data_IF_735400492362
#
_entry.id   IF_735400492362
#
_cell.length_a   1.000
_cell.length_b   1.000
_cell.length_c   1.000
_cell.angle_alpha   90.00
_cell.angle_beta   90.00
_cell.angle_gamma   90.00
#
_symmetry.space_group_name_H-M   'P 1'
#
loop_
_entity.id
_entity.type
_entity.pdbx_description
1 polymer ?
#
# COMPACT_ATOMS: atom_id res chain seq x y z
N UNK A 1 -14.86 -103.41 -29.06
CA UNK A 1 -15.09 -101.80 -29.32
C UNK A 1 -16.01 -101.17 -28.02
N UNK A 2 -17.21 -102.34 -27.51
CA UNK A 2 -18.05 -101.91 -27.07
C UNK A 2 -17.97 -101.04 -25.71
N UNK A 3 -17.24 -101.70 -25.09
CA UNK A 3 -16.72 -100.90 -23.67
C UNK A 3 -16.55 -99.60 -23.69
N UNK A 4 -15.57 -98.88 -25.05
CA UNK A 4 -15.40 -97.31 -25.28
C UNK A 4 -16.88 -96.55 -25.34
N UNK A 5 -17.81 -97.58 -26.17
CA UNK A 5 -19.04 -96.62 -25.99
C UNK A 5 -19.84 -96.62 -24.68
N UNK A 6 -19.96 -97.58 -24.45
CA UNK A 6 -20.63 -97.93 -23.38
C UNK A 6 -20.13 -96.75 -22.33
N UNK A 7 -18.92 -96.73 -22.14
CA UNK A 7 -18.31 -95.66 -21.10
C UNK A 7 -18.39 -93.86 -21.56
N UNK A 8 -18.67 -93.98 -22.80
CA UNK A 8 -18.94 -92.51 -23.64
C UNK A 8 -20.45 -92.43 -23.47
N UNK A 9 -21.45 -92.95 -23.45
CA UNK A 9 -22.54 -92.93 -23.36
C UNK A 9 -23.21 -92.36 -21.51
N UNK A 10 -22.25 -93.43 -20.58
CA UNK A 10 -22.52 -93.00 -19.11
C UNK A 10 -22.04 -92.38 -18.76
N UNK A 11 -20.80 -91.49 -19.36
CA UNK A 11 -20.21 -90.23 -19.27
C UNK A 11 -21.37 -88.86 -19.93
N UNK A 12 -21.87 -89.48 -21.04
CA UNK A 12 -22.74 -88.30 -21.42
C UNK A 12 -24.59 -88.03 -20.85
N UNK A 13 -24.25 -89.12 -19.81
CA UNK A 13 -25.53 -88.86 -18.70
C UNK A 13 -25.27 -88.47 -18.01
N UNK A 14 -23.99 -88.96 -17.29
CA UNK A 14 -23.47 -88.00 -16.23
C UNK A 14 -23.11 -86.40 -16.35
N UNK A 15 -22.73 -85.79 -17.67
CA UNK A 15 -22.49 -84.96 -17.85
C UNK A 15 -23.97 -84.11 -18.04
N UNK A 16 -24.78 -84.61 -18.75
CA UNK A 16 -26.09 -84.03 -18.77
C UNK A 16 -27.29 -84.47 -17.30
N UNK A 17 -27.14 -84.79 -16.87
CA UNK A 17 -27.37 -84.39 -15.39
C UNK A 17 -26.99 -84.22 -14.58
N UNK A 18 -25.33 -83.57 -14.02
CA UNK A 18 -24.43 -82.60 -13.70
C UNK A 18 -24.85 -81.16 -14.25
N UNK A 19 -25.09 -80.76 -15.47
CA UNK A 19 -25.18 -79.51 -16.31
C UNK A 19 -26.90 -79.13 -16.29
N UNK A 20 -27.33 -80.25 -16.36
CA UNK A 20 -29.15 -79.98 -15.56
C UNK A 20 -29.22 -80.04 -14.29
N UNK A 21 -28.70 -80.05 -13.09
CA UNK A 21 -28.52 -79.93 -11.77
C UNK A 21 -27.65 -78.16 -11.52
N UNK A 22 -26.59 -78.00 -12.59
CA UNK A 22 -25.41 -76.90 -12.18
C UNK A 22 -26.56 -75.76 -12.63
N UNK A 23 -27.59 -76.13 -13.89
CA UNK A 23 -28.03 -74.78 -14.57
C UNK A 23 -29.45 -74.70 -13.47
N UNK A 24 -30.16 -75.65 -12.68
CA UNK A 24 -31.28 -75.65 -11.85
C UNK A 24 -30.84 -75.20 -10.93
N UNK A 25 -29.65 -74.95 -10.31
CA UNK A 25 -28.87 -73.98 -9.05
C UNK A 25 -28.64 -72.97 -9.49
N UNK A 26 -27.84 -72.91 -10.84
CA UNK A 26 -28.08 -71.10 -11.27
C UNK A 26 -29.28 -70.19 -11.61
N UNK A 27 -30.56 -71.42 -11.97
CA UNK A 27 -31.58 -70.37 -12.09
C UNK A 27 -32.09 -70.15 -10.91
N UNK A 28 -32.38 -70.83 -10.01
CA UNK A 28 -32.56 -70.64 -8.64
C UNK A 28 -31.98 -69.42 -7.69
N UNK A 29 -30.84 -69.61 -8.39
CA UNK A 29 -29.33 -68.34 -7.44
C UNK A 29 -29.76 -67.01 -8.22
N UNK A 30 -29.82 -67.04 -10.15
CA UNK A 30 -30.27 -65.74 -10.50
C UNK A 30 -31.64 -65.54 -9.81
N UNK A 31 -32.98 -66.30 -9.40
CA UNK A 31 -33.99 -65.35 -8.85
C UNK A 31 -33.58 -64.84 -7.83
N UNK A 32 -33.21 -65.75 -6.86
CA UNK A 32 -32.72 -65.18 -5.64
C UNK A 32 -32.10 -63.71 -5.78
N UNK A 33 -31.07 -63.54 -6.36
CA UNK A 33 -30.48 -62.33 -7.00
C UNK A 33 -31.17 -61.32 -7.69
N UNK A 34 -32.04 -61.67 -7.94
CA UNK A 34 -33.10 -60.55 -8.54
C UNK A 34 -34.45 -60.13 -7.37
N UNK A 35 -34.95 -61.35 -7.05
CA UNK A 35 -35.75 -60.94 -5.74
C UNK A 35 -35.11 -60.15 -4.78
N UNK A 36 -33.50 -60.05 -4.41
CA UNK A 36 -32.47 -59.53 -3.34
C UNK A 36 -32.29 -58.02 -4.11
N UNK A 37 -32.34 -58.15 -5.41
CA UNK A 37 -32.54 -56.85 -6.20
C UNK A 37 -33.22 -55.77 -6.16
N UNK A 38 -34.40 -56.43 -6.12
CA UNK A 38 -35.97 -56.01 -6.11
C UNK A 38 -36.33 -55.35 -4.74
N UNK A 39 -35.69 -56.34 -3.60
CA UNK A 39 -36.10 -55.41 -2.10
C UNK A 39 -34.89 -54.69 -2.18
N UNK A 40 -34.14 -54.45 -2.35
CA UNK A 40 -32.93 -53.15 -2.39
C UNK A 40 -33.56 -52.18 -3.04
N UNK A 41 -33.82 -52.17 -4.32
CA UNK A 41 -34.48 -51.33 -4.94
C UNK A 41 -35.60 -50.52 -4.51
N UNK A 42 -36.10 -51.01 -4.05
CA UNK A 42 -37.48 -50.60 -3.37
C UNK A 42 -37.33 -50.19 -2.28
N UNK A 43 -36.68 -50.59 -1.37
CA UNK A 43 -35.67 -49.70 0.25
C UNK A 43 -35.19 -48.62 -0.50
N UNK A 44 -34.10 -48.51 -1.00
CA UNK A 44 -33.59 -46.97 -1.82
C UNK A 44 -34.97 -46.33 -2.33
N UNK A 45 -35.89 -46.51 -3.01
CA UNK A 45 -37.41 -45.73 -3.81
C UNK A 45 -37.74 -45.33 -2.52
N UNK A 46 -38.05 -46.76 -1.60
CA UNK A 46 -38.49 -45.77 0.02
C UNK A 46 -37.68 -44.64 0.33
N UNK A 47 -36.44 -44.64 0.55
CA UNK A 47 -35.92 -43.92 1.19
C UNK A 47 -35.74 -42.26 0.29
N UNK A 48 -35.39 -42.10 -0.99
CA UNK A 48 -35.16 -41.81 -1.40
C UNK A 48 -36.82 -40.83 -1.79
N UNK A 49 -37.73 -41.21 -1.54
CA UNK A 49 -39.23 -40.75 -2.11
C UNK A 49 -39.23 -39.74 -0.12
N UNK A 50 -38.84 -40.36 1.09
CA UNK A 50 -38.79 -39.92 1.91
C UNK A 50 -37.82 -38.92 2.44
N UNK A 51 -36.84 -39.33 1.85
CA UNK A 51 -35.42 -37.97 1.43
C UNK A 51 -36.04 -36.52 1.07
N UNK A 52 -36.71 -36.62 -0.42
CA UNK A 52 -37.82 -35.91 -1.20
C UNK A 52 -38.42 -35.11 -0.29
N UNK A 53 -39.34 -35.53 0.40
CA UNK A 53 -40.24 -34.96 1.02
C UNK A 53 -39.65 -34.08 2.36
N UNK A 54 -38.48 -34.97 3.33
CA UNK A 54 -37.95 -33.75 4.18
C UNK A 54 -37.13 -32.60 3.63
N UNK A 55 -36.89 -32.86 2.59
CA UNK A 55 -35.78 -31.78 2.04
C UNK A 55 -36.89 -30.73 1.31
N UNK A 56 -38.47 -31.12 0.81
CA UNK A 56 -39.20 -30.26 0.51
C UNK A 56 -40.20 -29.47 1.79
N UNK A 57 -40.25 -30.32 2.95
CA UNK A 57 -40.94 -29.54 4.22
C UNK A 57 -39.50 -28.77 4.69
N UNK A 58 -38.11 -29.05 4.37
CA UNK A 58 -37.27 -28.07 4.77
C UNK A 58 -36.83 -26.73 3.89
N UNK A 59 -37.41 -26.97 2.77
CA UNK A 59 -37.50 -26.13 1.23
C UNK A 59 -38.73 -24.89 1.82
N UNK A 60 -39.84 -25.97 2.36
CA UNK A 60 -40.89 -24.84 2.59
C UNK A 60 -40.21 -23.80 4.19
N UNK A 61 -39.89 -24.60 4.84
CA UNK A 61 -39.94 -23.98 6.08
C UNK A 61 -38.60 -22.82 5.53
N UNK A 62 -37.94 -23.00 4.64
CA UNK A 62 -36.80 -21.71 4.67
C UNK A 62 -37.24 -20.78 3.86
N UNK A 63 -38.27 -21.26 2.80
CA UNK A 63 -39.12 -20.18 1.73
C UNK A 63 -39.67 -19.13 2.27
N UNK A 64 -40.73 -19.96 3.69
CA UNK A 64 -41.14 -19.34 4.49
C UNK A 64 -40.55 -18.12 5.49
N UNK A 65 -39.67 -18.53 5.86
CA UNK A 65 -38.76 -17.51 6.90
C UNK A 65 -37.74 -16.38 5.73
N UNK A 66 -37.84 -16.40 4.98
CA UNK A 66 -37.26 -15.87 3.65
C UNK A 66 -38.39 -14.71 3.39
N UNK A 67 -39.21 -14.92 2.83
CA UNK A 67 -40.56 -14.21 2.77
C UNK A 67 -40.64 -13.46 3.83
N UNK A 68 -41.00 -14.00 5.08
CA UNK A 68 -41.57 -12.83 6.32
C UNK A 68 -40.37 -12.03 6.74
N UNK A 69 -38.55 -12.45 6.38
CA UNK A 69 -37.27 -11.41 6.55
C UNK A 69 -37.84 -10.30 5.11
N UNK A 70 -38.10 -10.71 4.28
CA UNK A 70 -38.33 -9.76 2.86
C UNK A 70 -39.77 -8.97 3.15
N UNK A 71 -40.71 -9.05 3.54
CA UNK A 71 -41.66 -8.51 4.34
C UNK A 71 -41.23 -7.18 5.17
N UNK A 72 -40.21 -7.94 6.12
CA UNK A 72 -39.85 -7.16 7.32
C UNK A 72 -38.59 -5.72 6.82
N UNK A 73 -38.05 -6.15 5.94
CA UNK A 73 -37.16 -5.24 5.33
C UNK A 73 -37.81 -4.46 4.30
N UNK A 74 -38.53 -4.92 4.01
CA UNK A 74 -39.82 -3.96 3.20
C UNK A 74 -40.44 -2.82 4.06
N UNK A 75 -41.32 -3.09 4.85
CA UNK A 75 -41.79 -2.60 6.06
C UNK A 75 -41.22 -1.39 6.51
N UNK A 76 -39.54 -2.33 6.75
CA UNK A 76 -39.00 -1.42 7.47
C UNK A 76 -38.11 -0.07 6.50
N UNK A 77 -37.80 -0.67 5.22
CA UNK A 77 -37.58 0.75 3.89
C UNK A 77 -38.55 1.02 3.92
N UNK A 78 -39.76 0.99 3.71
CA UNK A 78 -40.92 2.04 3.73
C UNK A 78 -41.20 2.67 4.60
N UNK A 79 -40.83 2.44 5.97
CA UNK A 79 -41.16 3.37 6.64
C UNK A 79 -39.38 4.58 6.72
N UNK A 80 -38.09 4.14 6.30
CA UNK A 80 -37.69 4.94 6.70
C UNK A 80 -37.53 5.72 5.20
N UNK A 81 -37.94 5.32 4.08
CA UNK A 81 -38.53 6.27 2.94
C UNK A 81 -39.01 7.51 3.43
N UNK A 82 -40.30 7.19 4.00
CA UNK A 82 -40.74 7.92 4.58
C UNK A 82 -40.59 8.83 5.41
N UNK A 83 -39.93 8.64 6.36
CA UNK A 83 -39.05 9.54 7.21
C UNK A 83 -38.13 10.23 6.91
N UNK A 84 -37.23 9.78 5.81
CA UNK A 84 -36.09 10.57 5.11
C UNK A 84 -37.10 11.28 4.22
N UNK A 85 -37.84 11.25 3.93
CA UNK A 85 -38.76 12.10 2.65
C UNK A 85 -39.55 13.28 3.54
N UNK A 86 -39.65 12.78 4.94
CA UNK A 86 -40.32 14.25 5.98
C UNK A 86 -39.10 14.68 6.29
N UNK A 87 -38.25 14.50 6.13
CA UNK A 87 -36.99 14.94 6.61
C UNK A 87 -36.34 16.08 5.63
N UNK A 88 -36.22 15.55 4.33
CA UNK A 88 -36.01 16.10 3.29
C UNK A 88 -37.01 17.68 2.84
N UNK A 89 -38.12 17.16 3.20
CA UNK A 89 -38.87 18.77 3.03
C UNK A 89 -38.64 19.56 4.36
N UNK A 90 -38.73 19.20 5.37
CA UNK A 90 -38.06 20.25 6.42
C UNK A 90 -36.59 20.82 6.55
N UNK A 91 -35.55 20.10 6.06
CA UNK A 91 -34.85 20.59 5.38
C UNK A 91 -35.02 21.73 3.96
N UNK A 92 -35.26 21.26 3.50
CA UNK A 92 -36.26 21.96 2.32
C UNK A 92 -36.32 23.51 2.59
N UNK A 93 -37.53 23.45 3.31
CA UNK A 93 -38.44 24.76 3.97
C UNK A 93 -37.34 25.26 4.62
N UNK A 94 -36.67 24.76 5.47
CA UNK A 94 -35.33 25.75 6.44
C UNK A 94 -34.41 26.12 5.87
N UNK A 95 -34.15 25.49 4.47
CA UNK A 95 -33.29 26.12 3.38
C UNK A 95 -34.22 27.34 2.06
N UNK A 96 -35.28 26.99 2.13
CA UNK A 96 -36.14 28.24 1.81
C UNK A 96 -35.95 29.22 2.69
N UNK A 97 -36.03 29.21 4.09
CA UNK A 97 -36.05 30.62 4.67
C UNK A 97 -35.25 31.00 5.38
N UNK A 98 -33.72 30.22 5.45
CA UNK A 98 -32.60 30.83 4.80
C UNK A 98 -32.04 31.46 3.59
N UNK A 99 -32.63 31.00 2.78
CA UNK A 99 -32.03 31.71 1.42
C UNK A 99 -33.13 32.83 1.39
N UNK A 100 -34.33 33.16 1.99
CA UNK A 100 -35.25 34.38 1.64
C UNK A 100 -34.50 35.17 2.91
N UNK A 101 -33.98 34.74 3.95
CA UNK A 101 -33.80 35.51 4.75
C UNK A 101 -32.50 36.39 4.64
N UNK A 102 -31.20 35.57 3.77
CA UNK A 102 -29.73 36.17 3.02
C UNK A 102 -30.53 36.84 1.82
N UNK A 103 -31.66 36.98 1.30
CA UNK A 103 -32.08 37.59 0.01
C UNK A 103 -32.46 38.77 0.48
N UNK A 104 -33.18 38.87 1.27
CA UNK A 104 -33.00 40.14 2.09
C UNK A 104 -32.32 40.69 2.94
N UNK A 105 -31.43 40.48 3.50
CA UNK A 105 -29.93 40.66 4.30
C UNK A 105 -28.47 41.07 3.23
N UNK A 106 -28.82 40.55 2.10
CA UNK A 106 -27.50 40.62 0.62
C UNK A 106 -27.53 42.11 0.27
N UNK A 107 -28.65 42.80 0.14
CA UNK A 107 -28.24 44.04 -0.69
C UNK A 107 -27.66 45.27 0.21
N UNK A 108 -27.98 45.18 1.83
CA UNK A 108 -27.56 45.41 3.27
C UNK A 108 -25.96 45.13 2.82
N UNK A 109 -25.47 44.00 2.86
CA UNK A 109 -24.40 43.84 3.22
C UNK A 109 -23.51 44.31 2.19
N UNK A 110 -24.23 44.17 0.74
CA UNK A 110 -23.45 44.58 -0.36
C UNK A 110 -22.93 46.05 -0.26
N UNK A 111 -24.32 47.03 0.29
CA UNK A 111 -23.81 47.79 0.41
C UNK A 111 -23.07 48.72 1.97
N UNK A 112 -22.59 47.89 2.48
CA UNK A 112 -21.65 48.10 3.53
C UNK A 112 -20.14 47.49 2.90
N UNK A 113 -20.43 46.19 2.03
CA UNK A 113 -19.16 45.39 1.21
C UNK A 113 -18.64 46.48 0.59
N UNK A 114 -19.29 47.77 -0.40
CA UNK A 114 -18.97 47.91 -1.08
C UNK A 114 -18.49 49.70 -0.81
N UNK A 115 -19.00 50.06 0.51
CA UNK A 115 -18.61 51.49 1.40
C UNK A 115 -17.20 51.08 1.32
N UNK A 116 -17.03 49.88 2.59
CA UNK A 116 -15.61 49.11 2.56
C UNK A 116 -14.67 49.25 1.88
N UNK A 117 -15.08 48.93 0.81
CA UNK A 117 -13.95 48.85 -0.62
C UNK A 117 -13.42 50.64 -1.07
N UNK A 118 -14.64 50.72 -1.40
CA UNK A 118 -14.41 52.50 -1.50
C UNK A 118 -13.50 53.61 -0.12
N UNK A 119 -13.63 52.92 1.24
CA UNK A 119 -12.97 53.88 1.90
C UNK A 119 -11.25 52.78 1.80
N UNK A 120 -11.00 51.38 1.25
CA UNK A 120 -9.44 51.18 1.33
C UNK A 120 -9.37 51.36 0.13
N UNK A 121 -9.80 51.49 -0.83
CA UNK A 121 -9.23 52.14 -1.91
C UNK A 121 -8.40 53.47 -1.67
N UNK A 122 -9.24 54.02 -0.90
CA UNK A 122 -9.10 55.94 -0.93
C UNK A 122 -8.00 55.67 0.27
N UNK A 123 -7.76 55.08 1.47
CA UNK A 123 -6.84 54.80 2.06
C UNK A 123 -5.57 54.32 1.07
N UNK A 124 -5.21 53.51 0.77
CA UNK A 124 -4.40 53.01 -0.36
C UNK A 124 -3.85 53.58 -1.17
N UNK A 125 -4.76 54.42 -1.78
CA UNK A 125 -4.77 55.90 -2.97
C UNK A 125 -3.71 56.74 -2.23
N UNK A 126 -3.66 57.48 -0.42
CA UNK A 126 -3.21 57.49 0.22
C UNK A 126 -2.17 57.77 0.53
N UNK A 127 -2.04 56.39 1.18
CA UNK A 127 -0.42 55.61 1.14
C UNK A 127 0.37 55.66 -0.02
N UNK A 128 0.22 55.29 -1.18
CA UNK A 128 0.88 55.21 -2.61
C UNK A 128 1.86 56.83 -2.51
N UNK A 129 0.57 57.76 -2.48
CA UNK A 129 1.50 59.16 -2.80
C UNK A 129 2.11 59.63 -1.36
N UNK A 130 2.02 59.03 0.06
CA UNK A 130 2.77 59.07 1.21
C UNK A 130 4.24 58.09 0.63
N UNK A 131 4.43 57.27 -0.09
CA UNK A 131 5.43 56.61 -0.32
C UNK A 131 6.34 57.27 -1.39
N UNK A 132 5.65 58.03 -2.17
CA UNK A 132 6.52 58.73 -3.22
C UNK A 132 7.56 59.72 -2.77
N UNK A 133 7.31 60.48 -1.80
CA UNK A 133 8.57 61.59 -1.24
C UNK A 133 9.64 60.47 -0.54
N UNK A 134 9.76 59.25 0.05
CA UNK A 134 10.17 58.33 0.76
C UNK A 134 10.97 57.95 -0.31
N UNK A 135 10.64 57.23 -1.22
CA UNK A 135 11.55 56.60 -2.86
C UNK A 135 12.38 57.32 -3.18
N UNK A 136 11.89 58.76 -3.38
CA UNK A 136 12.86 59.73 -3.99
C UNK A 136 14.03 60.08 -3.33
N UNK A 137 13.50 60.63 -1.69
CA UNK A 137 14.95 60.97 -0.84
C UNK A 137 15.49 59.21 -0.79
N UNK A 138 15.58 58.43 -0.35
CA UNK A 138 16.03 57.02 -0.57
C UNK A 138 16.59 56.74 -1.35
N UNK A 139 16.43 57.23 -2.68
CA UNK A 139 17.35 56.83 -3.68
C UNK A 139 18.22 57.77 -3.87
N UNK A 140 18.01 59.08 -3.62
CA UNK A 140 19.20 60.37 -3.85
C UNK A 140 20.42 59.65 -2.19
N UNK A 141 19.93 59.34 -1.26
CA UNK A 141 21.01 58.69 0.13
C UNK A 141 21.71 57.36 -0.25
N UNK A 142 21.23 56.37 -0.85
CA UNK A 142 22.18 55.12 -1.73
C UNK A 142 23.02 55.65 -2.69
N UNK A 143 22.63 56.73 -3.67
CA UNK A 143 23.48 57.64 -4.93
C UNK A 143 24.65 58.20 -4.31
N UNK A 144 24.59 58.46 -3.22
CA UNK A 144 25.53 59.40 -2.61
C UNK A 144 26.50 58.58 -1.93
N UNK A 145 26.16 56.98 -1.22
CA UNK A 145 26.55 56.35 -0.35
C UNK A 145 27.35 55.67 -1.73
N UNK A 146 27.07 55.00 -2.44
CA UNK A 146 28.14 54.31 -3.81
C UNK A 146 28.83 55.45 -4.03
N UNK A 147 29.00 57.06 -4.28
CA UNK A 147 29.58 57.63 -4.58
C UNK A 147 30.95 57.54 -3.70
N UNK A 148 30.81 57.69 -2.51
CA UNK A 148 31.09 57.64 -1.28
C UNK A 148 32.14 56.70 -1.55
N UNK A 149 31.68 55.18 -1.51
CA UNK A 149 32.37 53.59 -1.55
C UNK A 149 33.77 53.85 -2.74
N UNK A 150 33.25 53.88 -3.75
CA UNK A 150 33.60 54.38 -4.90
C UNK A 150 35.33 55.29 -4.86
N UNK A 151 34.96 56.24 -3.80
CA UNK A 151 36.21 57.57 -3.56
C UNK A 151 37.12 56.83 -2.86
N UNK A 152 36.58 55.82 -1.47
CA UNK A 152 37.57 55.15 -0.76
C UNK A 152 38.20 54.48 -1.18
N UNK A 153 37.69 53.08 -2.26
CA UNK A 153 38.44 52.45 -3.35
C UNK A 153 39.38 53.13 -3.77
N UNK A 154 39.25 54.03 -4.22
CA UNK A 154 40.19 54.27 -5.48
C UNK A 154 41.12 55.16 -4.70
N UNK A 155 40.80 55.49 -3.31
CA UNK A 155 41.89 56.28 -2.64
C UNK A 155 42.37 54.97 -2.22
N UNK A 156 42.12 53.86 -1.54
CA UNK A 156 42.92 52.86 -0.59
C UNK A 156 43.86 51.89 -2.18
N UNK A 157 43.38 51.86 -3.16
CA UNK A 157 44.24 51.47 -4.77
C UNK A 157 45.38 52.35 -4.61
N UNK A 158 45.49 53.62 -4.74
CA UNK A 158 46.37 54.71 -5.15
C UNK A 158 47.24 54.69 -3.72
N UNK A 159 46.81 54.51 -2.63
CA UNK A 159 47.47 54.26 -1.37
C UNK A 159 48.20 52.93 -1.48
N UNK A 160 48.14 52.05 -1.74
CA UNK A 160 48.20 50.16 -1.83
C UNK A 160 49.64 50.47 -2.97
N UNK A 161 49.54 51.41 -4.27
CA UNK A 161 50.62 51.40 -5.28
C UNK A 161 51.64 52.40 -4.49
N UNK A 162 51.01 53.06 -4.23
CA UNK A 162 52.11 54.29 -3.03
C UNK A 162 53.15 53.25 -2.15
N UNK A 163 52.60 52.70 -1.52
CA UNK A 163 53.45 51.77 -0.25
C UNK A 163 54.23 50.99 -1.31
N UNK A 164 53.72 49.87 -1.85
CA UNK A 164 54.93 49.13 -2.82
C UNK A 164 55.99 49.51 -3.46
N UNK A 165 55.51 50.70 -4.10
CA UNK A 165 57.00 51.92 -4.48
C UNK A 165 57.33 52.05 -3.48
N UNK A 166 57.36 52.72 -2.05
CA UNK A 166 58.04 52.95 -0.87
C UNK A 166 58.77 51.46 -0.89
N UNK A 167 58.45 50.75 -0.15
CA UNK A 167 58.65 49.39 -0.09
C UNK A 167 60.05 49.04 -1.06
N UNK A 168 59.88 48.62 -2.23
CA UNK A 168 60.52 48.47 -3.06
C UNK A 168 62.02 49.23 -2.98
N UNK A 169 61.69 50.85 -2.82
CA UNK A 169 62.85 51.87 -2.90
C UNK A 169 63.72 51.24 -1.07
N UNK A 170 62.75 51.19 -0.05
CA UNK A 170 63.51 50.35 0.82
C UNK A 170 64.31 49.77 1.08
N UNK A 171 64.16 48.58 0.33
CA UNK A 171 64.98 47.43 -0.19
C UNK A 171 65.97 47.47 -0.67
N UNK A 172 65.89 47.94 -1.67
CA UNK A 172 67.25 48.91 -2.68
C UNK A 172 68.14 49.28 -2.03
N UNK A 173 67.93 49.94 -0.41
CA UNK A 173 69.07 50.71 0.35
C UNK A 173 69.21 49.89 1.36
N UNK A 174 68.52 48.87 2.32
CA UNK A 174 68.70 47.88 2.77
C UNK A 174 70.38 46.79 2.28
N UNK A 175 69.84 46.62 1.21
CA UNK A 175 70.79 45.57 0.44
C UNK A 175 72.42 46.17 0.47
N UNK A 176 72.10 47.45 -0.12
CA UNK A 176 73.30 48.43 -0.34
C UNK A 176 74.17 48.31 0.86
N UNK A 177 73.80 47.92 2.30
CA UNK A 177 74.00 48.67 3.29
C UNK A 177 74.73 47.11 4.01
N UNK A 178 73.25 46.02 3.91
CA UNK A 178 74.00 44.92 4.44
C UNK A 178 75.27 44.36 4.53
N UNK A 179 76.19 44.86 3.22
CA UNK A 179 77.31 44.09 2.59
C UNK A 179 77.97 44.53 3.24
N UNK A 180 78.56 45.36 3.90
CA UNK A 180 79.09 46.36 4.78
C UNK A 180 80.06 45.77 5.98
N UNK A 181 79.44 45.26 6.96
CA UNK A 181 79.15 45.18 8.35
C UNK A 181 79.26 43.33 8.57
N UNK A 182 79.49 42.57 7.95
CA UNK A 182 79.47 41.54 8.25
C UNK A 182 80.37 40.71 9.22
N UNK A 183 80.64 41.24 10.15
CA UNK A 183 82.02 40.59 10.69
C UNK A 183 81.93 40.82 12.12
N UNK A 184 82.26 39.49 13.10
CA UNK A 184 82.32 39.57 14.45
C UNK A 184 81.38 39.27 15.54
N UNK A 185 80.53 38.14 15.63
CA UNK A 185 80.42 37.56 17.44
C UNK A 185 79.71 37.71 18.21
N UNK A 186 78.55 36.64 18.79
CA UNK A 186 78.64 35.66 19.83
C UNK A 186 77.48 36.47 21.35
N UNK A 187 76.59 35.84 21.21
CA UNK A 187 75.64 35.22 22.67
C UNK A 187 75.24 35.46 23.48
N UNK A 188 74.54 34.92 24.41
CA UNK A 188 72.72 35.00 24.53
C UNK A 188 72.13 35.22 25.53
N UNK A 189 70.81 35.24 25.96
CA UNK A 189 69.79 34.68 26.93
C UNK A 189 69.47 35.32 28.61
N UNK A 190 68.58 35.47 29.47
CA UNK A 190 67.31 34.25 29.21
C UNK A 190 65.79 34.97 29.72
N UNK A 191 65.04 34.12 30.17
CA UNK A 191 63.21 34.50 30.56
C UNK A 191 63.06 33.89 31.94
N UNK A 192 61.58 33.60 32.49
CA UNK A 192 60.11 34.12 32.08
C UNK A 192 59.04 34.10 33.51
N UNK A 193 57.69 33.99 32.83
CA UNK A 193 56.76 33.69 33.19
C UNK A 193 55.93 34.38 34.52
N UNK A 194 54.28 33.85 34.92
CA UNK A 194 53.27 35.25 34.99
C UNK A 194 51.86 34.00 36.42
N UNK A 195 50.73 34.79 36.54
CA UNK A 195 49.86 34.18 36.73
C UNK A 195 48.59 34.50 36.27
N UNK A 196 46.51 34.01 37.08
CA UNK A 196 45.98 33.71 36.17
C UNK A 196 44.44 34.43 36.79
N UNK A 197 43.09 34.56 36.07
CA UNK A 197 42.02 34.68 35.83
C UNK A 197 41.00 35.18 34.63
N UNK A 198 39.85 34.97 34.50
CA UNK A 198 38.82 34.72 35.64
C UNK A 198 37.42 34.81 34.72
N UNK A 199 36.41 34.13 35.06
CA UNK A 199 35.14 34.02 34.29
C UNK A 199 33.85 34.39 35.00
N UNK A 200 32.60 34.60 34.99
CA UNK A 200 31.44 33.31 34.29
C UNK A 200 30.07 33.72 33.41
N UNK A 201 29.32 32.72 33.06
CA UNK A 201 28.05 32.99 32.92
C UNK A 201 27.17 33.63 32.03
N UNK A 202 26.38 33.44 31.17
CA UNK A 202 25.74 31.72 31.05
C UNK A 202 24.18 32.03 29.66
N UNK A 203 24.38 31.32 29.09
CA UNK A 203 22.73 30.89 27.60
C UNK A 203 21.80 31.96 27.44
N UNK A 204 20.87 31.12 26.47
CA UNK A 204 21.11 30.28 24.79
C UNK A 204 19.70 31.04 24.43
N UNK A 205 18.82 30.50 23.40
CA UNK A 205 19.21 29.14 22.93
C UNK A 205 19.45 29.04 21.05
N UNK A 206 19.44 28.39 20.40
CA UNK A 206 19.38 27.67 18.72
C UNK A 206 18.29 26.98 18.06
N UNK A 207 18.50 27.30 16.66
CA UNK A 207 17.83 26.50 15.84
C UNK A 207 18.04 27.18 14.54
N UNK A 208 17.77 26.18 13.64
CA UNK A 208 17.56 26.02 11.76
C UNK A 208 16.82 27.14 11.21
N UNK A 209 16.13 27.58 9.95
CA UNK A 209 16.39 26.75 8.77
C UNK A 209 17.13 27.89 7.19
N UNK A 210 17.59 26.58 6.56
CA UNK A 210 17.45 27.13 5.12
C UNK A 210 17.55 28.49 4.57
N UNK A 211 18.60 28.35 3.54
CA UNK A 211 18.38 29.79 2.61
C UNK A 211 18.30 29.15 0.89
N UNK A 212 17.15 29.73 0.36
CA UNK A 212 16.94 29.74 -0.56
C UNK A 212 15.60 30.56 -0.89
N UNK A 213 15.37 31.64 -2.39
CA UNK A 213 16.36 31.80 -2.92
C UNK A 213 16.37 33.37 -3.12
N UNK A 214 16.92 34.03 -4.55
CA UNK A 214 15.40 34.40 -5.18
C UNK A 214 15.61 34.19 -6.76
N UNK A 215 14.57 34.71 -7.04
CA UNK A 215 14.53 34.33 -8.64
C UNK A 215 14.44 35.60 -9.27
N UNK A 216 15.18 35.73 -11.18
CA UNK A 216 14.99 36.80 -11.49
C UNK A 216 14.25 35.93 -13.14
N UNK A 217 12.99 37.10 -13.64
CA UNK A 217 12.38 36.15 -14.41
C UNK A 217 13.22 36.66 -15.76
N UNK A 218 13.18 36.00 -17.26
CA UNK A 218 13.69 36.15 -18.37
C UNK A 218 13.01 34.90 -18.78
N UNK A 219 12.52 35.03 -20.09
CA UNK A 219 12.23 33.43 -21.00
C UNK A 219 13.19 33.12 -22.08
N UNK A 220 13.58 32.31 -22.31
CA UNK A 220 13.22 31.76 -23.79
C UNK A 220 13.77 29.88 -24.48
N UNK A 221 12.76 29.80 -25.03
CA UNK A 221 13.37 28.02 -25.53
C UNK A 221 13.00 27.22 -25.11
N UNK A 222 11.87 26.33 -25.09
CA UNK A 222 12.15 24.89 -24.85
C UNK A 222 12.94 24.04 -25.98
N UNK A 223 13.64 23.31 -25.85
CA UNK A 223 14.50 22.49 -26.69
C UNK A 223 13.91 20.77 -26.52
N UNK A 224 13.57 20.69 -27.13
CA UNK A 224 13.62 18.83 -26.56
C UNK A 224 14.38 17.79 -26.94
N UNK A 225 15.14 17.13 -26.01
CA UNK A 225 16.12 16.23 -26.75
C UNK A 225 15.85 14.95 -27.26
N UNK A 226 16.31 14.22 -28.28
CA UNK A 226 16.05 13.41 -28.93
C UNK A 226 16.91 12.18 -28.52
N UNK A 227 16.23 10.73 -28.24
CA UNK A 227 17.37 9.74 -27.95
C UNK A 227 18.13 9.47 -28.85
N UNK A 228 19.29 9.24 -27.84
CA UNK A 228 20.58 8.68 -28.93
C UNK A 228 20.22 6.88 -29.13
N UNK A 229 21.30 6.36 -29.69
CA UNK A 229 21.21 5.30 -30.35
C UNK A 229 22.13 4.13 -29.74
N UNK A 230 21.65 2.78 -29.33
CA UNK A 230 22.75 2.32 -28.54
C UNK A 230 23.33 1.68 -29.59
N UNK A 231 24.75 1.57 -29.02
CA UNK A 231 25.79 0.57 -29.59
C UNK A 231 26.26 -0.42 -28.52
N UNK A 232 26.27 -1.61 -28.87
CA UNK A 232 26.65 -2.68 -28.03
C UNK A 232 27.89 -3.04 -27.58
N UNK A 233 28.27 -3.09 -26.24
CA UNK A 233 29.83 -3.38 -25.86
C UNK A 233 29.72 -4.75 -25.08
N UNK A 234 30.83 -5.22 -25.28
CA UNK A 234 31.02 -6.48 -25.07
C UNK A 234 31.32 -6.60 -23.91
N UNK A 235 31.28 -8.02 -23.16
CA UNK A 235 30.82 -8.70 -21.63
C UNK A 235 32.24 -8.36 -20.83
N UNK A 236 31.82 -7.64 -19.90
CA UNK A 236 32.80 -7.50 -18.34
C UNK A 236 32.32 -7.69 -17.34
N UNK A 237 33.19 -8.58 -16.50
CA UNK A 237 33.07 -9.53 -15.72
C UNK A 237 32.44 -9.18 -14.50
N UNK A 238 31.52 -10.09 -13.96
CA UNK A 238 31.26 -10.12 -12.51
C UNK A 238 32.15 -10.01 -11.18
N UNK A 239 32.55 -9.41 -10.65
CA UNK A 239 32.63 -9.53 -8.91
C UNK A 239 31.94 -9.71 -8.24
N UNK A 240 32.29 -11.05 -7.74
CA UNK A 240 31.08 -11.39 -6.40
C UNK A 240 31.28 -10.84 -5.00
N UNK A 241 29.71 -10.29 -4.99
CA UNK A 241 29.91 -9.26 -3.91
C UNK A 241 28.69 -10.13 -2.68
N UNK A 242 29.50 -10.43 -1.68
CA UNK A 242 28.88 -10.96 -0.54
C UNK A 242 28.32 -9.88 -0.25
N UNK A 243 26.43 -10.18 0.04
CA UNK A 243 25.75 -9.29 0.67
C UNK A 243 24.68 -9.94 1.67
N UNK A 244 24.95 -10.34 2.53
CA UNK A 244 24.57 -11.67 3.33
C UNK A 244 23.52 -10.84 4.55
N UNK A 245 21.52 -10.60 3.82
CA UNK A 245 21.19 -10.22 5.21
C UNK A 245 21.67 -11.29 6.09
N UNK A 246 20.67 -10.09 7.32
CA UNK A 246 20.49 -11.21 8.90
C UNK A 246 19.71 -12.72 8.27
N UNK A 247 20.17 -13.96 8.70
CA UNK A 247 19.18 -15.16 9.01
C UNK A 247 17.93 -14.34 9.79
N UNK A 248 16.53 -14.47 9.27
CA UNK A 248 15.42 -13.99 9.78
C UNK A 248 14.99 -15.17 10.38
N UNK A 249 14.57 -14.87 12.30
CA UNK A 249 14.08 -16.01 13.20
C UNK A 249 13.11 -17.08 12.31
N UNK A 250 13.60 -18.64 12.88
CA UNK A 250 12.59 -19.29 12.18
C UNK A 250 11.78 -20.06 13.08
N UNK A 251 10.07 -20.66 13.00
CA UNK A 251 9.37 -20.80 14.29
C UNK A 251 8.88 -22.13 13.53
N UNK A 252 8.14 -23.00 14.50
CA UNK A 252 7.91 -24.51 14.53
C UNK A 252 6.51 -24.40 13.83
N UNK A 253 5.69 -25.40 13.78
CA UNK A 253 4.39 -25.90 13.24
C UNK A 253 3.06 -25.15 14.35
N UNK A 254 3.49 -24.80 15.38
CA UNK A 254 2.57 -23.76 16.08
C UNK A 254 2.63 -22.36 16.33
N UNK A 255 3.88 -21.66 15.28
CA UNK A 255 3.76 -20.43 15.48
C UNK A 255 4.94 -20.03 16.38
N UNK A 256 5.63 -21.13 17.24
CA UNK A 256 5.83 -20.39 18.21
C UNK A 256 7.93 -19.99 17.62
N UNK A 257 8.91 -19.10 18.22
CA UNK A 257 9.57 -18.51 17.35
C UNK A 257 11.02 -19.55 18.33
N UNK A 258 11.36 -20.24 17.28
CA UNK A 258 12.47 -21.40 18.16
C UNK A 258 14.01 -20.80 17.84
N UNK A 259 15.01 -20.66 19.17
CA UNK A 259 16.56 -19.86 19.07
C UNK A 259 17.08 -21.07 18.53
N UNK A 260 18.35 -20.72 17.22
CA UNK A 260 19.28 -21.72 16.53
C UNK A 260 20.18 -21.94 17.46
N UNK A 261 20.51 -23.56 17.95
CA UNK A 261 21.58 -24.11 18.93
C UNK A 261 22.98 -23.81 18.38
N UNK A 262 23.60 -23.12 19.32
CA UNK A 262 24.80 -22.55 19.29
C UNK A 262 25.65 -23.00 20.96
N UNK A 263 27.02 -23.93 21.22
CA UNK A 263 27.00 -24.41 22.30
C UNK A 263 27.45 -23.31 23.57
N UNK A 264 27.51 -23.96 24.84
CA UNK A 264 27.68 -23.03 26.26
C UNK A 264 28.79 -22.73 26.59
N UNK A 265 28.16 -21.82 27.45
CA UNK A 265 29.24 -21.31 28.62
C UNK A 265 28.14 -20.62 29.25
N UNK A 266 28.15 -21.26 30.91
CA UNK A 266 28.26 -20.49 32.25
C UNK A 266 27.03 -19.49 32.22
N UNK A 267 26.11 -19.94 33.02
CA UNK A 267 25.86 -19.33 34.79
C UNK A 267 25.04 -18.43 35.09
N UNK A 268 23.81 -18.18 34.90
CA UNK A 268 23.05 -18.01 36.41
C UNK A 268 22.09 -16.33 37.13
N UNK A 269 21.72 -16.66 37.84
CA UNK A 269 20.89 -15.94 38.78
C UNK A 269 19.27 -14.95 38.52
N UNK A 270 18.09 -15.53 39.00
CA UNK A 270 17.18 -14.77 39.15
C UNK A 270 16.13 -14.29 38.44
N UNK A 271 14.79 -14.30 38.44
CA UNK A 271 13.80 -14.59 39.14
C UNK A 271 12.99 -13.55 40.00
N UNK A 272 11.56 -13.69 39.54
CA UNK A 272 10.69 -12.99 40.09
C UNK A 272 10.34 -11.72 38.31
N UNK A 273 9.34 -11.17 38.81
CA UNK A 273 8.21 -10.87 39.74
C UNK A 273 7.13 -9.50 39.57
N UNK A 274 6.25 -9.82 38.94
CA UNK A 274 4.99 -8.54 39.25
C UNK A 274 5.42 -7.06 38.54
N UNK A 275 4.11 -6.38 38.57
CA UNK A 275 4.07 -5.09 37.49
C UNK A 275 4.11 -4.07 38.69
N UNK A 276 4.14 -2.62 38.19
CA UNK A 276 2.57 -1.77 38.17
C UNK A 276 2.69 -0.84 37.71
N UNK A 277 1.13 -0.09 37.44
CA UNK A 277 0.45 0.70 37.13
C UNK A 277 0.61 1.60 35.83
N UNK A 278 -0.50 1.38 35.52
CA UNK A 278 -1.31 3.14 34.68
C UNK A 278 -0.86 4.06 35.22
N UNK A 279 -0.71 5.23 34.44
CA UNK A 279 -0.22 6.53 34.38
C UNK A 279 -1.31 7.13 33.42
N UNK A 280 -2.00 8.49 33.41
CA UNK A 280 -3.08 9.08 32.72
C UNK A 280 -2.18 10.24 32.38
N UNK A 281 -1.71 10.61 31.59
CA UNK A 281 -2.41 12.16 30.82
C UNK A 281 -2.29 11.84 29.11
N UNK A 282 -3.24 12.77 29.04
CA UNK A 282 -3.24 13.76 27.04
C UNK A 282 -2.32 14.34 26.63
N UNK A 283 -2.33 14.38 25.09
CA UNK A 283 -1.22 14.94 24.23
C UNK A 283 -1.21 14.87 22.86
N UNK A 284 -1.70 14.07 22.20
CA UNK A 284 -1.81 13.72 20.81
C UNK A 284 -3.58 13.63 20.13
N UNK A 285 -3.49 14.30 18.97
CA UNK A 285 -4.68 13.90 18.46
C UNK A 285 -4.85 12.63 17.64
N UNK A 286 -5.27 11.83 17.88
CA UNK A 286 -5.60 10.69 18.16
C UNK A 286 -6.59 10.13 16.51
N UNK A 287 -5.82 10.25 15.10
CA UNK A 287 -7.11 9.34 14.49
C UNK A 287 -7.09 8.23 14.08
N UNK A 288 -8.27 7.93 15.15
CA UNK A 288 -9.18 7.16 15.69
C UNK A 288 -9.72 5.86 13.91
N UNK A 289 -8.85 5.11 14.12
CA UNK A 289 -9.52 4.13 12.57
C UNK A 289 -11.35 4.46 13.12
N UNK A 290 -11.96 5.29 12.31
CA UNK A 290 -13.72 5.59 12.36
C UNK A 290 -13.80 3.48 11.82
N UNK A 291 -15.07 3.22 12.54
CA UNK A 291 -15.33 1.74 12.18
C UNK A 291 -15.46 1.96 10.38
N UNK A 292 -15.35 1.34 9.60
CA UNK A 292 -15.38 1.47 8.30
C UNK A 292 -16.29 1.08 7.66
N UNK A 293 -17.61 1.86 7.72
CA UNK A 293 -19.01 1.89 6.83
C UNK A 293 -18.87 0.71 5.52
N UNK A 294 -19.54 0.38 5.09
CA UNK A 294 -19.25 -0.20 4.13
C UNK A 294 -19.40 0.46 2.71
N UNK A 295 -18.51 0.66 2.76
CA UNK A 295 -18.48 2.04 0.98
C UNK A 295 -18.24 0.82 -0.16
N UNK A 296 -19.77 -0.04 -0.42
CA UNK A 296 -19.73 -1.10 -1.25
C UNK A 296 -20.26 -0.11 -2.49
N UNK A 297 -19.79 0.86 -3.47
CA UNK A 297 -20.19 1.91 -3.88
C UNK A 297 -20.12 1.41 -5.58
N UNK A 298 -20.14 0.01 -5.96
CA UNK A 298 -19.26 -0.08 -7.48
C UNK A 298 -20.08 -1.41 -7.38
N UNK A 299 -21.51 -1.39 -7.81
CA UNK A 299 -22.75 -2.11 -8.52
C UNK A 299 -22.66 -1.86 -9.62
N UNK A 300 -22.48 -2.45 -10.60
CA UNK A 300 -23.07 -2.50 -12.03
C UNK A 300 -22.91 -3.96 -12.95
N UNK A 301 -23.43 -4.58 -13.40
CA UNK A 301 -23.35 -5.84 -14.12
C UNK A 301 -22.28 -6.62 -14.75
N UNK A 302 -22.69 -7.47 -15.00
CA UNK A 302 -21.74 -8.89 -15.27
C UNK A 302 -20.89 -9.57 -14.64
N UNK A 303 -19.85 -9.28 -14.11
CA UNK A 303 -19.22 -9.95 -13.23
C UNK A 303 -19.78 -10.49 -12.00
N UNK A 304 -20.74 -9.47 -11.10
CA UNK A 304 -21.66 -10.03 -10.44
C UNK A 304 -22.96 -11.54 -10.00
N UNK A 305 -22.46 -12.19 -10.84
CA UNK A 305 -23.19 -13.26 -10.84
C UNK A 305 -22.39 -14.85 -10.15
N UNK A 306 -21.26 -14.74 -10.60
CA UNK A 306 -20.17 -15.50 -9.65
C UNK A 306 -19.61 -14.32 -8.06
N UNK A 307 -19.92 -15.22 -7.11
CA UNK A 307 -20.39 -14.19 -5.76
C UNK A 307 -18.65 -14.19 -4.80
N UNK A 308 -18.01 -13.03 -5.06
CA UNK A 308 -17.00 -12.84 -4.26
C UNK A 308 -16.31 -13.49 -3.19
N UNK A 309 -17.25 -13.98 -2.57
CA UNK A 309 -16.69 -15.09 -1.39
C UNK A 309 -16.65 -16.54 -2.40
N UNK A 310 -17.63 -17.22 -3.31
CA UNK A 310 -16.93 -18.37 -3.99
C UNK A 310 -16.07 -18.09 -4.49
N UNK A 311 -15.36 -16.92 -5.02
CA UNK A 311 -14.44 -16.81 -5.84
C UNK A 311 -12.96 -17.01 -4.91
N UNK A 312 -13.37 -16.05 -3.72
CA UNK A 312 -12.35 -16.45 -2.53
C UNK A 312 -12.34 -17.55 -1.99
N UNK A 313 -13.14 -18.60 -2.08
CA UNK A 313 -12.94 -20.34 -1.39
C UNK A 313 -12.48 -20.94 -3.15
N UNK A 314 -11.93 -20.42 -3.64
CA UNK A 314 -11.34 -20.76 -4.73
C UNK A 314 -9.91 -21.53 -4.85
N UNK A 315 -8.97 -20.50 -3.61
CA UNK A 315 -7.67 -20.51 -2.78
C UNK A 315 -7.85 -20.73 -1.44
N UNK A 316 -7.01 -21.40 -1.44
CA UNK A 316 -6.70 -21.98 0.60
C UNK A 316 -6.16 -20.49 0.85
N UNK A 317 -6.33 -20.01 1.86
CA UNK A 317 -5.85 -18.71 2.58
C UNK A 317 -4.26 -18.62 2.96
N UNK A 318 -3.99 -20.04 3.33
CA UNK A 318 -2.55 -20.33 3.32
C UNK A 318 -2.06 -20.08 1.84
N UNK A 319 -2.04 -21.10 1.46
CA UNK A 319 -1.59 -21.18 0.25
C UNK A 319 -1.85 -19.39 -0.73
N UNK A 320 -2.42 -18.68 -0.69
CA UNK A 320 -2.72 -17.70 -1.40
C UNK A 320 -1.69 -16.75 -0.60
N UNK A 321 -1.70 -16.93 0.85
CA UNK A 321 -0.22 -16.10 1.35
C UNK A 321 1.08 -16.45 0.93
N UNK A 322 1.43 -17.75 0.58
CA UNK A 322 3.06 -18.26 0.28
C UNK A 322 2.59 -17.92 -0.93
N UNK A 323 1.96 -18.36 -1.83
CA UNK A 323 2.07 -17.55 -3.42
C UNK A 323 2.62 -16.26 -3.48
N UNK A 324 1.82 -15.39 -2.94
CA UNK A 324 2.04 -13.90 -2.41
C UNK A 324 3.56 -13.65 -1.72
N UNK A 325 3.92 -14.04 -1.16
CA UNK A 325 5.48 -13.87 -0.62
C UNK A 325 6.17 -14.57 -1.17
N UNK A 326 6.13 -15.95 -2.38
CA UNK A 326 7.06 -15.85 -3.30
C UNK A 326 7.28 -15.08 -4.89
N UNK A 327 5.72 -14.43 -4.96
CA UNK A 327 5.67 -13.14 -6.00
C UNK A 327 6.44 -12.05 -5.54
N UNK A 328 6.46 -11.52 -4.69
CA UNK A 328 7.32 -10.70 -3.97
C UNK A 328 8.72 -10.44 -3.67
N UNK A 329 9.03 -12.17 -3.33
CA UNK A 329 10.55 -12.12 -3.49
C UNK A 329 11.01 -12.37 -5.08
N UNK A 330 10.28 -12.15 -5.94
CA UNK A 330 10.78 -11.59 -7.16
C UNK A 330 10.77 -13.59 -8.31
N UNK A 331 9.95 -14.03 -7.50
CA UNK A 331 9.81 -15.46 -8.48
C UNK A 331 8.55 -15.62 -8.97
N UNK A 332 8.46 -16.02 -10.38
CA UNK A 332 7.88 -15.62 -11.69
C UNK A 332 7.84 -17.12 -11.99
N UNK A 333 6.33 -17.84 -12.33
CA UNK A 333 5.96 -18.72 -12.28
C UNK A 333 5.04 -20.18 -11.31
N UNK A 334 4.86 -19.21 -10.05
CA UNK A 334 4.50 -19.49 -8.48
C UNK A 334 3.29 -19.82 -9.09
N UNK A 335 2.35 -19.13 -9.13
CA UNK A 335 1.25 -18.97 -9.83
C UNK A 335 0.81 -19.79 -11.19
N UNK A 336 0.12 -21.25 -10.64
CA UNK A 336 -0.06 -22.34 -11.66
C UNK A 336 -1.38 -22.94 -11.26
N UNK A 337 -2.09 -23.78 -12.10
CA UNK A 337 -3.72 -24.21 -11.55
C UNK A 337 -3.90 -25.44 -10.24
N UNK A 338 -2.47 -25.99 -10.11
CA UNK A 338 -2.26 -26.75 -8.63
C UNK A 338 -2.65 -25.93 -7.38
N UNK A 339 -2.47 -24.55 -7.68
CA UNK A 339 -2.85 -23.54 -6.01
C UNK A 339 -4.21 -23.56 -6.24
N UNK A 340 -5.21 -23.58 -6.93
CA UNK A 340 -7.07 -24.22 -6.52
C UNK A 340 -7.10 -25.14 -5.68
N UNK A 341 -8.42 -25.11 -5.06
CA UNK A 341 -9.10 -26.02 -4.47
C UNK A 341 -10.03 -27.29 -6.00
N UNK A 342 -9.71 -28.20 -6.18
CA UNK A 342 -10.60 -28.89 -7.35
C UNK A 342 -12.04 -27.93 -7.82
N UNK A 343 -12.72 -27.42 -6.70
CA UNK A 343 -13.62 -26.76 -7.20
C UNK A 343 -13.26 -25.60 -8.29
N UNK A 344 -12.30 -24.68 -6.87
CA UNK A 344 -11.33 -23.44 -7.82
C UNK A 344 -10.81 -23.28 -9.21
N UNK A 345 -10.39 -24.87 -9.41
CA UNK A 345 -9.91 -24.75 -11.00
C UNK A 345 -11.02 -25.03 -12.42
N UNK A 346 -12.31 -25.01 -11.55
CA UNK A 346 -13.60 -24.80 -12.74
C UNK A 346 -13.58 -23.80 -12.76
N UNK A 347 -14.08 -23.07 -11.64
CA UNK A 347 -13.80 -21.37 -11.33
C UNK A 347 -12.83 -20.20 -12.40
N UNK A 348 -11.47 -20.54 -11.83
CA UNK A 348 -10.50 -20.37 -12.81
C UNK A 348 -10.83 -20.88 -14.20
N UNK A 349 -11.01 -21.85 -14.68
CA UNK A 349 -10.91 -21.85 -15.82
C UNK A 349 -12.28 -21.20 -16.66
N UNK A 350 -13.41 -21.32 -15.84
CA UNK A 350 -14.50 -19.98 -16.81
C UNK A 350 -14.00 -18.59 -16.19
N UNK A 351 -13.26 -17.38 -15.14
CA UNK A 351 -12.88 -16.37 -15.23
C UNK A 351 -11.99 -16.53 -16.83
N UNK A 352 -10.96 -17.57 -16.68
CA UNK A 352 -10.09 -17.13 -18.05
C UNK A 352 -11.23 -17.43 -19.57
N UNK A 353 -11.71 -18.16 -19.82
CA UNK A 353 -12.54 -18.12 -20.82
C UNK A 353 -13.34 -16.94 -21.40
N UNK A 354 -13.84 -16.40 -19.73
CA UNK A 354 -14.92 -15.40 -19.77
C UNK A 354 -13.97 -14.08 -20.30
N UNK A 355 -12.67 -14.00 -19.33
CA UNK A 355 -12.17 -13.02 -19.49
C UNK A 355 -11.10 -12.66 -21.05
N UNK A 356 -10.96 -13.60 -21.75
CA UNK A 356 -10.95 -13.77 -23.19
C UNK A 356 -12.44 -13.59 -24.51
N UNK A 357 -13.04 -13.61 -23.33
CA UNK A 357 -14.45 -13.56 -24.83
C UNK A 357 -15.14 -12.07 -24.69
N UNK A 358 -14.90 -11.81 -23.13
CA UNK A 358 -15.69 -10.66 -22.78
C UNK A 358 -15.63 -9.37 -22.23
N UNK A 359 -15.27 -8.40 -23.59
CA UNK A 359 -14.39 -7.54 -22.78
C UNK A 359 -14.77 -6.04 -21.99
N UNK A 360 -16.28 -6.45 -21.66
CA UNK A 360 -16.90 -5.75 -20.88
C UNK A 360 -16.35 -6.10 -19.50
N UNK A 361 -16.38 -7.58 -19.11
CA UNK A 361 -15.84 -8.29 -18.03
C UNK A 361 -14.17 -7.80 -18.10
N UNK A 362 -13.66 -7.77 -19.19
CA UNK A 362 -12.07 -7.65 -18.83
C UNK A 362 -11.87 -6.11 -18.52
N UNK A 363 -12.26 -5.03 -19.39
CA UNK A 363 -12.32 -3.91 -18.66
C UNK A 363 -12.51 -3.65 -16.95
N UNK A 364 -13.52 -4.87 -16.58
CA UNK A 364 -13.74 -4.66 -14.92
C UNK A 364 -12.81 -5.25 -14.35
N UNK A 365 -12.43 -6.45 -14.73
CA UNK A 365 -10.93 -7.49 -13.88
C UNK A 365 -9.67 -6.40 -14.14
N UNK A 366 -9.27 -5.68 -14.73
CA UNK A 366 -8.47 -4.75 -15.08
C UNK A 366 -8.68 -3.50 -14.47
N UNK A 367 -9.61 -2.75 -14.34
CA UNK A 367 -9.73 -1.87 -13.78
C UNK A 367 -9.43 -2.08 -11.93
N UNK A 368 -10.36 -3.55 -11.69
CA UNK A 368 -10.45 -4.17 -10.20
C UNK A 368 -9.08 -4.49 -9.41
N UNK A 369 -8.12 -4.88 -10.67
CA UNK A 369 -6.47 -5.19 -10.45
C UNK A 369 -5.93 -3.91 -10.07
N UNK A 370 -6.22 -2.55 -10.84
CA UNK A 370 -5.57 -1.50 -10.78
C UNK A 370 -5.55 -1.15 -9.54
N UNK A 371 -7.56 -0.97 -9.11
CA UNK A 371 -7.75 -0.58 -8.30
C UNK A 371 -6.97 -1.02 -7.12
N UNK A 372 -6.89 -2.23 -6.70
CA UNK A 372 -6.51 -3.11 -5.96
C UNK A 372 -4.77 -2.81 -5.54
N UNK A 373 -4.29 -2.85 -6.67
CA UNK A 373 -2.51 -2.59 -6.79
C UNK A 373 -2.38 -1.44 -5.96
N UNK A 374 -3.13 -0.69 -6.30
CA UNK A 374 -2.91 1.02 -5.72
C UNK A 374 -3.38 1.31 -4.06
N UNK A 375 -4.34 0.10 -3.63
CA UNK A 375 -4.29 -0.15 -2.46
C UNK A 375 -3.24 -1.18 -1.39
N UNK A 376 -2.86 -1.64 -2.29
CA UNK A 376 -1.55 -2.72 -1.83
C UNK A 376 -0.08 -1.15 -1.50
N UNK A 377 0.05 -0.19 -2.63
CA UNK A 377 1.04 0.41 -2.85
C UNK A 377 0.82 1.84 -1.09
N UNK A 378 -0.35 2.20 -1.09
CA UNK A 378 -0.95 3.09 0.01
C UNK A 378 -0.68 2.33 1.06
N UNK A 379 -1.37 0.80 1.53
CA UNK A 379 -0.55 0.21 2.77
C UNK A 379 0.47 0.00 2.83
N UNK A 380 1.27 -0.24 1.48
CA UNK A 380 2.70 -0.52 1.90
C UNK A 380 3.95 0.61 2.72
N UNK A 381 3.17 1.91 2.15
CA UNK A 381 3.79 3.51 2.28
C UNK A 381 3.18 3.46 3.80
N UNK A 382 2.13 3.32 4.13
CA UNK A 382 1.17 3.54 5.51
C UNK A 382 1.84 2.58 6.85
N UNK A 383 2.28 1.38 6.64
CA UNK A 383 2.77 0.51 7.24
C UNK A 383 3.89 -0.39 6.70
N UNK A 384 5.21 0.35 6.99
CA UNK A 384 6.10 -0.19 6.39
C UNK A 384 6.76 -1.86 7.40
N UNK A 385 5.87 -1.56 8.92
CA UNK A 385 6.30 -3.13 9.60
C UNK A 385 5.23 -4.41 8.63
N UNK A 386 4.29 -3.76 7.52
CA UNK A 386 3.93 -5.13 7.15
C UNK A 386 2.61 -5.63 7.32
N UNK A 387 2.07 -4.90 8.96
CA UNK A 387 0.65 -5.68 9.48
C UNK A 387 -0.13 -5.10 8.83
N UNK A 388 -0.98 -4.21 7.64
CA UNK A 388 -1.95 -4.01 7.17
C UNK A 388 -1.93 -4.84 5.74
N UNK A 389 -0.83 -4.97 5.41
CA UNK A 389 -0.09 -5.46 4.00
C UNK A 389 -0.88 -7.02 4.52
N UNK A 390 -0.57 -7.71 5.53
CA UNK A 390 -0.63 -9.11 5.87
C UNK A 390 -2.54 -9.66 6.01
N UNK A 391 -2.77 -7.81 6.76
CA UNK A 391 -4.41 -8.44 6.71
C UNK A 391 -4.99 -8.52 5.13
N UNK A 392 -4.94 -7.33 4.56
CA UNK A 392 -5.36 -7.22 2.87
C UNK A 392 -4.91 -8.45 2.10
N UNK A 393 -4.08 -9.11 2.49
CA UNK A 393 -3.53 -10.35 1.62
C UNK A 393 -4.41 -11.50 2.13
N UNK A 394 -4.54 -11.87 3.54
CA UNK A 394 -5.54 -12.55 4.33
C UNK A 394 -7.18 -12.83 3.48
N UNK A 395 -7.29 -11.17 3.60
CA UNK A 395 -8.87 -10.93 3.67
C UNK A 395 -9.25 -11.81 2.23
N UNK A 396 -10.42 -11.80 2.43
CA UNK A 396 -11.49 -12.07 1.10
C UNK A 396 -10.67 -11.70 -0.43
N UNK A 397 -10.59 -10.34 -0.53
CA UNK A 397 -10.27 -9.59 -1.33
C UNK A 397 -8.71 -9.99 -2.07
N UNK A 398 -8.10 -9.72 -1.04
CA UNK A 398 -6.41 -10.78 -1.42
C UNK A 398 -6.49 -11.41 -2.27
N UNK A 399 -7.50 -13.07 -2.01
CA UNK A 399 -7.75 -13.99 -2.99
C UNK A 399 -8.28 -13.94 -4.36
N UNK A 400 -9.32 -13.11 -4.28
CA UNK A 400 -10.00 -12.56 -5.36
C UNK A 400 -8.97 -11.76 -6.58
N UNK A 401 -8.17 -10.68 -5.70
CA UNK A 401 -7.03 -10.47 -6.31
C UNK A 401 -6.47 -11.07 -7.19
N UNK A 402 -5.61 -12.44 -6.66
CA UNK A 402 -4.48 -13.39 -7.03
C UNK A 402 -5.26 -14.31 -8.15
N UNK A 403 -6.91 -14.92 -7.97
CA UNK A 403 -7.43 -15.46 -8.97
C UNK A 403 -7.60 -14.75 -10.41
N UNK A 404 -8.03 -13.33 -10.33
CA UNK A 404 -8.11 -12.44 -11.05
C UNK A 404 -6.87 -11.98 -12.31
N UNK A 405 -5.53 -11.74 -11.47
CA UNK A 405 -4.31 -11.59 -11.71
C UNK A 405 -3.93 -13.13 -12.32
N UNK A 406 -4.00 -13.81 -11.65
CA UNK A 406 -3.21 -15.08 -12.79
C UNK A 406 -4.56 -15.06 -14.25
N UNK A 407 -5.62 -15.27 -14.07
CA UNK A 407 -6.68 -15.44 -15.16
C UNK A 407 -6.69 -14.20 -16.22
N UNK A 408 -6.11 -13.29 -15.86
CA UNK A 408 -5.79 -12.06 -16.81
C UNK A 408 -4.15 -12.39 -17.73
N UNK A 409 -3.71 -13.14 -17.39
CA UNK A 409 -2.82 -13.93 -17.43
C UNK A 409 -0.96 -13.07 -17.28
N UNK A 410 -1.40 -11.48 -16.51
CA UNK A 410 -0.15 -10.86 -15.88
C UNK A 410 0.58 -11.67 -15.00
N UNK A 411 0.42 -12.48 -14.48
CA UNK A 411 1.05 -13.48 -13.52
C UNK A 411 1.35 -14.38 -14.03
N UNK A 412 2.76 -14.77 -14.67
CA UNK A 412 3.02 -16.24 -15.14
C UNK A 412 4.26 -16.35 -14.94
#
# INVERSE_FOLDING_TARGET
>A
MESALTQAEERAKQITTSLGRETSGQVQQTLAQIEKLREEAQAHTVRAVNDLKGNFETVITQVGRQLEQIRGQFDNTSRGMRESAQKTAVDLDALRQNMQSRLDTMPEQAAQATTAIRKALNDQLREIEAMTPNLTQAASLAAKEAARQAATEAASEAASIAAQQAAAQAVSQASSQAASLAAASFAPAPSPVPPMGSMPASAPPAADPLGAPPLTPGPESYQQPAPAPYAPRAEEQRPTGEYGLPPMPRFDAHGRQVAGAHEATDLDQAAGGYPPQYAENQGRQSWAPAEAEPRGGYASSGAAQLRIDELARSIDIRTATEVWYRMRAGERGVLGRHIYTYEGQATFDEISSRYDRDPEFRNTVDRYVADFERLLAEAEQSDPAGNMLQNYLTSETGRVYLLLAHASGRLR
#
